data_IF_541604759849
#
_entry.id   IF_541604759849
#
_cell.length_a   1.000
_cell.length_b   1.000
_cell.length_c   1.000
_cell.angle_alpha   90.00
_cell.angle_beta   90.00
_cell.angle_gamma   90.00
#
_symmetry.space_group_name_H-M   'P 1'
#
loop_
_entity.id
_entity.type
_entity.pdbx_description
1 polymer ?
#
# COMPACT_ATOMS: atom_id res chain seq x y z
N UNK A 1 -5.90 -11.42 18.53
CA UNK A 1 -6.37 -11.01 19.77
C UNK A 1 -7.76 -10.14 18.72
N UNK A 2 -9.07 -10.12 19.31
CA UNK A 2 -9.95 -9.55 18.26
C UNK A 2 -9.57 -8.17 19.03
N UNK A 3 -9.99 -7.33 18.56
CA UNK A 3 -10.12 -6.05 18.99
C UNK A 3 -11.64 -5.41 19.67
N UNK A 4 -11.87 -4.87 20.20
CA UNK A 4 -13.14 -5.07 21.23
C UNK A 4 -13.86 -4.01 20.38
N UNK A 5 -15.02 -4.10 19.93
CA UNK A 5 -15.97 -3.22 19.14
C UNK A 5 -16.36 -2.05 19.44
N UNK A 6 -15.24 -1.36 19.33
CA UNK A 6 -15.78 0.37 19.76
C UNK A 6 -16.04 0.69 18.51
N UNK A 7 -17.02 1.26 18.38
CA UNK A 7 -17.58 2.17 17.40
C UNK A 7 -16.71 2.81 16.28
N UNK A 8 -16.71 1.90 15.48
CA UNK A 8 -16.18 1.82 13.79
C UNK A 8 -16.95 2.43 13.00
N UNK A 9 -17.81 3.09 13.76
CA UNK A 9 -19.24 3.68 12.58
C UNK A 9 -18.52 5.43 11.98
N UNK A 10 -17.93 5.84 13.65
CA UNK A 10 -17.99 7.21 14.02
C UNK A 10 -16.49 7.98 12.59
N UNK A 11 -16.90 8.75 11.70
CA UNK A 11 -15.70 9.65 10.76
C UNK A 11 -16.16 10.83 11.55
N UNK A 12 -14.98 11.64 12.43
CA UNK A 12 -14.81 12.89 12.86
C UNK A 12 -15.27 14.06 11.68
N UNK A 13 -16.00 14.78 11.79
CA UNK A 13 -16.70 15.99 11.17
C UNK A 13 -15.95 16.60 10.19
N UNK A 14 -14.62 16.93 11.10
CA UNK A 14 -13.25 17.38 10.63
C UNK A 14 -12.35 16.93 9.20
N UNK A 15 -12.75 15.46 9.39
CA UNK A 15 -12.16 14.44 8.02
C UNK A 15 -12.91 14.52 6.79
N UNK A 16 -13.92 15.27 6.82
CA UNK A 16 -15.09 15.41 5.44
C UNK A 16 -14.37 17.11 4.92
N UNK A 17 -14.12 17.90 5.94
CA UNK A 17 -13.70 19.09 5.22
C UNK A 17 -12.83 18.71 4.00
N UNK A 18 -13.22 19.80 2.98
CA UNK A 18 -12.61 19.46 1.39
C UNK A 18 -10.86 19.83 1.69
N UNK A 19 -11.04 21.03 2.96
CA UNK A 19 -9.22 21.53 2.86
C UNK A 19 -8.45 20.34 3.51
N UNK A 20 -9.00 19.74 4.37
CA UNK A 20 -8.35 18.61 5.16
C UNK A 20 -8.39 18.09 3.62
N UNK A 21 -9.20 17.36 3.29
CA UNK A 21 -9.00 16.16 1.98
C UNK A 21 -7.65 16.93 0.81
N UNK A 22 -8.02 17.97 0.33
CA UNK A 22 -6.95 18.69 -0.34
C UNK A 22 -5.51 18.98 0.05
N UNK A 23 -5.47 18.95 1.66
CA UNK A 23 -4.20 18.93 2.12
C UNK A 23 -3.67 16.98 2.07
N UNK A 24 -4.50 16.76 2.08
CA UNK A 24 -4.25 14.90 2.24
C UNK A 24 -3.74 15.06 0.41
N UNK A 25 -4.27 15.31 -0.65
CA UNK A 25 -4.01 15.32 -2.22
C UNK A 25 -2.38 15.86 -2.13
N UNK A 26 -2.51 17.25 -1.42
CA UNK A 26 -1.11 17.89 -1.67
C UNK A 26 -0.28 16.91 -1.29
N UNK A 27 -0.11 16.73 0.23
CA UNK A 27 1.19 16.03 0.46
C UNK A 27 1.31 14.54 -0.38
N UNK A 28 0.68 13.95 -0.71
CA UNK A 28 0.35 12.82 -1.89
C UNK A 28 1.44 13.24 -3.52
N UNK A 29 1.05 14.55 -3.56
CA UNK A 29 1.57 15.25 -4.90
C UNK A 29 3.04 15.67 -4.58
N UNK A 30 3.02 16.29 -3.82
CA UNK A 30 4.77 17.03 -3.00
C UNK A 30 5.16 15.52 -2.77
N UNK A 31 4.88 14.57 -1.75
CA UNK A 31 5.49 13.56 -1.44
C UNK A 31 6.11 12.18 -2.84
N UNK A 32 5.24 12.65 -3.96
CA UNK A 32 5.32 11.81 -5.33
C UNK A 32 6.18 12.29 -6.05
N UNK A 33 6.08 13.56 -6.13
CA UNK A 33 7.54 14.51 -6.47
C UNK A 33 8.83 14.03 -6.41
N UNK A 34 9.09 14.22 -4.93
CA UNK A 34 10.28 14.08 -4.66
C UNK A 34 10.83 12.63 -4.42
N UNK A 35 9.52 11.90 -4.35
CA UNK A 35 9.86 10.26 -4.38
C UNK A 35 10.82 9.85 -6.19
N UNK A 36 9.60 10.67 -7.00
CA UNK A 36 9.88 10.01 -8.21
C UNK A 36 11.49 11.13 -8.06
N UNK A 37 11.93 12.31 -7.84
CA UNK A 37 12.94 12.79 -7.85
C UNK A 37 14.14 12.00 -7.76
N UNK A 38 13.84 11.28 -6.40
CA UNK A 38 14.74 10.36 -5.82
C UNK A 38 15.21 8.91 -6.86
N UNK A 39 13.81 8.43 -7.38
CA UNK A 39 14.00 7.57 -8.48
C UNK A 39 15.01 7.99 -9.26
N UNK A 40 14.73 8.78 -10.16
CA UNK A 40 15.53 9.67 -10.92
C UNK A 40 17.40 9.59 -11.03
N UNK A 41 17.31 9.77 -9.69
CA UNK A 41 18.82 10.48 -8.70
C UNK A 41 19.42 9.12 -8.65
N UNK A 42 18.37 7.88 -8.19
CA UNK A 42 18.73 6.42 -8.31
C UNK A 42 18.87 5.89 -9.86
N UNK A 43 18.13 5.97 -10.51
CA UNK A 43 18.27 5.28 -12.06
C UNK A 43 19.51 6.38 -12.77
N UNK A 44 20.27 7.55 -12.39
CA UNK A 44 21.25 8.14 -12.91
C UNK A 44 22.68 7.45 -12.14
N UNK A 45 22.89 7.96 -11.31
CA UNK A 45 23.71 7.06 -10.11
C UNK A 45 23.92 5.50 -10.15
N UNK A 46 23.08 5.09 -9.62
CA UNK A 46 22.79 3.28 -8.82
C UNK A 46 23.05 2.45 -10.20
N UNK A 47 21.41 2.87 -10.55
CA UNK A 47 21.12 1.52 -12.12
C UNK A 47 22.43 1.00 -12.90
N UNK A 48 23.16 2.19 -12.83
CA UNK A 48 24.48 1.69 -14.20
C UNK A 48 25.74 0.95 -13.40
N UNK A 49 26.01 0.89 -12.15
CA UNK A 49 26.50 0.02 -11.44
C UNK A 49 25.82 -1.14 -10.47
N UNK A 50 25.40 -0.82 -10.17
CA UNK A 50 24.14 -2.20 -9.20
C UNK A 50 22.43 -2.05 -9.10
N UNK A 51 22.02 -3.03 -10.65
CA UNK A 51 20.66 -3.26 -10.75
C UNK A 51 20.20 -3.08 -9.21
N UNK A 52 20.67 -4.58 -8.57
CA UNK A 52 19.97 -5.15 -7.28
C UNK A 52 20.01 -4.27 -6.59
N UNK A 53 20.65 -3.51 -5.93
CA UNK A 53 20.71 -2.16 -5.26
C UNK A 53 19.86 -1.26 -5.89
N UNK A 54 19.80 -0.91 -6.94
CA UNK A 54 18.60 0.16 -7.40
C UNK A 54 17.05 -0.68 -7.32
N UNK A 55 16.65 -1.65 -7.31
CA UNK A 55 15.47 -2.02 -7.24
C UNK A 55 15.27 -2.20 -5.71
N UNK A 56 15.84 -2.57 -4.97
CA UNK A 56 15.90 -2.78 -3.47
C UNK A 56 15.72 -0.90 -2.97
N UNK A 57 16.33 -0.25 -3.53
CA UNK A 57 15.69 1.50 -3.12
C UNK A 57 14.82 2.09 -3.82
N UNK A 58 14.23 1.28 -5.29
CA UNK A 58 13.43 1.93 -5.88
C UNK A 58 11.93 1.33 -5.03
N UNK A 59 12.29 0.11 -4.58
CA UNK A 59 10.97 -0.61 -4.26
C UNK A 59 10.54 0.03 -2.60
N UNK A 60 11.89 0.24 -1.67
CA UNK A 60 11.25 1.25 -0.54
C UNK A 60 11.15 2.57 -1.10
N UNK A 61 11.27 3.18 -1.67
CA UNK A 61 10.54 4.46 -2.52
C UNK A 61 9.45 4.53 -2.93
N UNK A 62 8.86 3.42 -3.46
CA UNK A 62 7.65 3.47 -3.73
C UNK A 62 6.81 3.07 -3.15
N UNK A 63 7.56 1.89 -1.64
CA UNK A 63 6.39 1.73 -0.34
C UNK A 63 5.95 3.02 0.10
N UNK A 64 7.10 4.11 0.43
CA UNK A 64 6.86 5.69 0.73
C UNK A 64 5.69 5.80 -0.27
N UNK A 65 5.31 6.18 -1.26
CA UNK A 65 4.43 7.12 -1.73
C UNK A 65 2.76 5.94 -1.52
N UNK A 66 3.26 4.61 -2.07
CA UNK A 66 1.90 3.70 -1.58
C UNK A 66 1.12 3.65 -0.25
N UNK A 67 2.34 3.47 1.15
CA UNK A 67 1.83 3.49 2.00
C UNK A 67 0.69 4.87 2.08
N UNK A 68 0.92 6.44 1.69
CA UNK A 68 -0.08 7.10 1.60
C UNK A 68 -1.51 6.89 1.40
N UNK A 69 -1.61 5.86 0.14
CA UNK A 69 -2.80 5.62 -0.17
C UNK A 69 -3.72 4.30 0.74
N UNK A 70 -2.54 3.20 1.28
CA UNK A 70 -3.26 2.32 2.42
C UNK A 70 -3.22 3.22 3.82
N UNK A 71 -2.95 4.85 4.04
CA UNK A 71 -3.00 4.98 5.03
C UNK A 71 -4.62 5.49 5.16
N UNK A 72 -4.92 6.14 3.79
CA UNK A 72 -6.36 6.99 3.43
C UNK A 72 -7.31 5.80 3.62
N UNK A 73 -7.11 4.36 3.28
CA UNK A 73 -7.83 2.88 3.05
C UNK A 73 -8.37 2.56 4.62
N UNK A 74 -7.39 2.62 5.02
CA UNK A 74 -7.19 1.76 6.19
C UNK A 74 -7.68 2.99 7.38
N UNK A 75 -6.51 3.97 7.82
CA UNK A 75 -7.07 5.22 8.99
C UNK A 75 -7.83 6.16 8.71
N UNK A 76 -7.61 6.61 7.47
CA UNK A 76 -8.24 7.96 7.03
C UNK A 76 -10.02 7.56 7.43
N UNK A 77 -10.45 6.30 6.52
CA UNK A 77 -11.91 6.17 6.12
C UNK A 77 -12.20 5.44 7.68
N UNK A 78 -11.41 4.65 8.30
CA UNK A 78 -11.68 4.11 9.43
C UNK A 78 -11.89 2.52 9.04
N UNK A 79 -11.57 1.58 7.70
CA UNK A 79 -11.96 0.75 7.09
C UNK A 79 -10.91 -0.52 7.95
N UNK A 80 -12.24 -1.13 8.10
CA UNK A 80 -11.61 -2.88 8.61
C UNK A 80 -11.46 -3.76 7.20
N UNK A 81 -10.92 -4.75 7.05
CA UNK A 81 -10.61 -5.71 5.99
C UNK A 81 -10.71 -7.64 6.63
N UNK A 82 -12.26 -8.09 6.51
CA UNK A 82 -12.09 -9.60 6.77
C UNK A 82 -12.01 -9.98 5.66
N UNK A 83 -11.08 -11.34 6.11
CA UNK A 83 -10.68 -12.04 4.41
C UNK A 83 -10.58 -13.48 5.22
N UNK A 84 -10.92 -14.17 4.58
CA UNK A 84 -11.81 -15.50 4.96
C UNK A 84 -11.06 -15.89 4.20
N UNK A 85 -10.28 -17.00 4.71
CA UNK A 85 -9.31 -18.01 3.60
C UNK A 85 -9.30 -19.43 4.87
N UNK A 86 -8.86 -20.38 4.21
CA UNK A 86 -8.35 -21.36 5.05
C UNK A 86 -6.97 -21.40 5.49
N UNK A 87 -6.56 -21.76 6.79
CA UNK A 87 -5.19 -22.05 7.44
C UNK A 87 -4.73 -22.73 6.59
N UNK A 88 -4.27 -23.49 5.62
CA UNK A 88 -3.67 -24.31 4.54
C UNK A 88 -3.63 -23.14 3.50
N UNK A 89 -4.15 -22.71 3.21
CA UNK A 89 -4.11 -21.97 1.75
C UNK A 89 -3.50 -20.59 1.91
N UNK A 90 -3.36 -20.10 3.61
CA UNK A 90 -2.66 -19.00 3.74
C UNK A 90 -1.08 -18.86 3.45
N UNK A 91 -0.95 -20.49 3.92
CA UNK A 91 0.87 -20.79 4.46
C UNK A 91 1.22 -20.96 2.46
N UNK A 92 0.81 -21.04 1.62
CA UNK A 92 0.52 -21.37 0.10
C UNK A 92 1.07 -19.41 -0.53
N UNK A 93 0.16 -19.11 0.08
CA UNK A 93 0.20 -17.24 -0.64
C UNK A 93 1.97 -17.03 -0.55
N UNK A 94 2.49 -17.54 0.63
CA UNK A 94 3.60 -16.70 1.08
C UNK A 94 4.85 -17.57 0.11
N UNK A 95 4.24 -18.79 -0.35
CA UNK A 95 5.46 -20.19 -1.01
C UNK A 95 5.06 -19.89 -2.45
N UNK A 96 4.01 -19.15 -3.48
CA UNK A 96 4.44 -19.57 -4.84
C UNK A 96 3.34 -18.09 -5.27
N UNK A 97 3.32 -18.33 -6.36
CA UNK A 97 3.09 -17.23 -7.57
C UNK A 97 1.42 -17.16 -7.29
N UNK A 98 0.95 -16.46 -6.83
CA UNK A 98 -1.02 -16.53 -6.48
C UNK A 98 -1.66 -15.15 -7.38
N UNK A 99 -2.38 -15.71 -7.96
CA UNK A 99 -2.78 -13.99 -8.92
C UNK A 99 -4.72 -13.92 -8.22
N UNK A 100 -4.82 -12.56 -7.95
CA UNK A 100 -5.91 -12.48 -7.43
C UNK A 100 -6.81 -11.85 -8.64
N UNK A 101 -8.07 -12.48 -8.67
CA UNK A 101 -9.21 -11.89 -9.15
C UNK A 101 -10.42 -11.41 -8.36
N UNK A 102 -10.61 -10.39 -8.50
CA UNK A 102 -11.39 -9.26 -8.10
C UNK A 102 -12.77 -9.26 -8.34
N UNK A 103 -13.75 -9.49 -8.55
CA UNK A 103 -15.04 -8.82 -8.86
C UNK A 103 -15.09 -7.29 -9.08
N UNK A 104 -14.72 -6.71 -10.02
CA UNK A 104 -14.84 -5.35 -10.15
C UNK A 104 -15.88 -4.53 -10.24
N UNK A 105 -16.35 -4.25 -8.55
CA UNK A 105 -17.48 -3.55 -8.15
C UNK A 105 -17.28 -2.23 -7.88
N UNK A 106 -15.91 -2.06 -7.06
CA UNK A 106 -15.56 -0.44 -6.83
C UNK A 106 -14.32 0.00 -7.54
N UNK A 107 -13.66 1.42 -7.49
CA UNK A 107 -12.95 1.89 -7.94
C UNK A 107 -11.87 1.67 -6.86
N UNK A 108 -12.14 1.27 -5.46
CA UNK A 108 -10.69 1.21 -4.40
C UNK A 108 -10.56 -0.34 -4.40
N UNK A 109 -11.58 -1.36 -5.34
CA UNK A 109 -10.92 -2.79 -5.06
C UNK A 109 -9.18 -3.32 -5.41
N UNK A 110 -9.04 -2.27 -6.13
CA UNK A 110 -7.11 -2.40 -6.54
C UNK A 110 -6.02 -1.82 -4.90
N UNK A 111 -7.26 -1.07 -4.07
CA UNK A 111 -6.20 -0.21 -2.85
C UNK A 111 -6.54 -1.86 -2.34
N UNK A 112 -7.69 -2.17 -1.81
CA UNK A 112 -8.01 -3.07 -0.81
C UNK A 112 -6.95 -4.48 -1.48
N UNK A 113 -6.73 -5.02 -2.32
CA UNK A 113 -5.86 -5.79 -2.87
C UNK A 113 -4.29 -5.42 -2.10
N UNK A 114 -3.74 -3.92 -2.52
CA UNK A 114 -2.68 -3.85 -2.13
C UNK A 114 -2.44 -3.98 -0.33
N UNK A 115 -3.42 -3.40 0.28
CA UNK A 115 -3.84 -3.72 1.74
C UNK A 115 -3.48 -4.62 2.22
N UNK A 116 -4.41 -5.80 1.46
CA UNK A 116 -4.07 -7.16 2.31
C UNK A 116 -2.38 -8.25 1.97
N UNK A 117 -2.05 -7.47 0.46
CA UNK A 117 -0.75 -8.32 0.02
C UNK A 117 0.09 -7.40 1.48
N UNK A 118 -0.02 -6.18 1.83
CA UNK A 118 1.22 -5.72 2.42
C UNK A 118 0.99 -6.03 3.90
N UNK A 119 -0.30 -6.22 4.11
CA UNK A 119 -0.86 -6.93 5.98
C UNK A 119 -0.06 -8.50 5.58
N UNK A 120 0.09 -9.07 4.74
CA UNK A 120 0.58 -10.38 4.62
C UNK A 120 1.88 -10.71 4.55
N UNK A 121 2.67 -9.67 4.16
CA UNK A 121 4.28 -8.99 4.09
C UNK A 121 4.30 -10.11 2.74
N UNK A 122 3.50 -10.28 1.25
CA UNK A 122 3.57 -10.08 0.19
C UNK A 122 4.10 -9.40 -0.91
N UNK A 123 4.05 -7.99 -0.45
CA UNK A 123 3.81 -6.30 -1.47
C UNK A 123 5.32 -6.68 -1.59
N UNK A 124 5.85 -6.53 -2.56
CA UNK A 124 7.42 -6.29 -3.38
C UNK A 124 8.38 -7.12 -3.06
N UNK A 125 7.62 -8.98 -2.49
CA UNK A 125 8.99 -9.75 -2.59
C UNK A 125 9.06 -10.58 -3.58
N UNK A 126 10.62 -10.30 -3.92
CA UNK A 126 11.17 -10.63 -4.91
C UNK A 126 12.13 -12.05 -4.63
N UNK A 127 11.69 -13.15 -4.49
CA UNK A 127 12.20 -14.26 -4.43
C UNK A 127 13.30 -14.33 -5.66
N UNK A 128 14.01 -14.17 -6.25
CA UNK A 128 14.56 -13.93 -7.18
C UNK A 128 16.18 -13.15 -7.15
N UNK A 129 16.82 -12.94 -5.85
CA UNK A 129 18.36 -12.20 -5.84
C UNK A 129 18.63 -13.80 -5.09
#
# INVERSE_FOLDING_TARGET
MPRSTEDHSYIPSWKRLVIVQLFLGYVFVITGLFVNLLQLLTACFVWPFNRALYRKINYHLATVIWSQLTFVYQWWSNSDIDVYIKPEDLAKLRQENSIWLGNHRYEVDWLLGWVITQRLGLAGVSNSI
#
